data_IF_948667956400
#
_entry.id   IF_948667956400
#
_cell.length_a   1.000
_cell.length_b   1.000
_cell.length_c   1.000
_cell.angle_alpha   90.00
_cell.angle_beta   90.00
_cell.angle_gamma   90.00
#
_symmetry.space_group_name_H-M   'P 1'
#
loop_
_entity.id
_entity.type
_entity.pdbx_description
1 polymer ?
#
# COMPACT_ATOMS: atom_id res chain seq x y z
N UNK A 1 -7.76 -29.79 -18.71
CA UNK A 1 -8.60 -29.40 -17.62
C UNK A 1 -7.87 -29.86 -16.10
N UNK A 2 -7.85 -29.14 -14.92
CA UNK A 2 -7.31 -29.87 -13.50
C UNK A 2 -7.55 -28.91 -12.13
N UNK A 3 -7.55 -29.09 -10.87
CA UNK A 3 -8.12 -28.78 -10.09
C UNK A 3 -7.03 -28.25 -9.68
N UNK A 4 -6.99 -26.96 -9.44
CA UNK A 4 -5.67 -26.23 -8.99
C UNK A 4 -5.86 -25.40 -7.41
N UNK A 5 -5.04 -25.52 -6.37
CA UNK A 5 -5.34 -24.95 -5.03
C UNK A 5 -3.97 -24.06 -4.84
N UNK A 6 -4.08 -22.45 -3.87
CA UNK A 6 -3.33 -22.12 -3.69
C UNK A 6 -3.01 -22.39 -2.61
N UNK A 7 -1.62 -21.96 -1.96
CA UNK A 7 -1.47 -21.81 -0.92
C UNK A 7 -2.18 -20.86 0.59
N UNK A 8 -1.97 -21.01 1.64
CA UNK A 8 -2.73 -20.44 2.86
C UNK A 8 -2.04 -18.60 2.51
N UNK A 9 -1.37 -17.99 2.10
CA UNK A 9 -0.93 -16.51 1.40
C UNK A 9 -0.97 -16.29 0.45
N UNK A 10 -1.32 -17.55 -0.53
CA UNK A 10 -1.61 -17.14 -1.96
C UNK A 10 -2.73 -16.97 -3.11
N UNK A 11 -3.23 -16.37 -3.88
CA UNK A 11 -4.59 -16.66 -4.44
C UNK A 11 -3.93 -17.19 -5.77
N UNK A 12 -5.02 -17.60 -6.47
CA UNK A 12 -5.07 -17.91 -8.11
C UNK A 12 -5.76 -16.82 -8.80
N UNK A 13 -4.98 -16.20 -9.66
CA UNK A 13 -5.99 -15.02 -10.34
C UNK A 13 -6.17 -16.02 -11.79
N UNK A 14 -7.25 -16.05 -12.35
CA UNK A 14 -7.88 -17.14 -13.63
C UNK A 14 -8.44 -15.50 -14.56
N UNK A 15 -8.02 -15.90 -15.90
CA UNK A 15 -8.35 -15.62 -16.55
C UNK A 15 -8.65 -16.29 -17.83
N UNK A 16 -9.31 -15.66 -18.56
CA UNK A 16 -9.98 -16.45 -20.23
C UNK A 16 -11.27 -16.69 -20.45
N UNK A 17 -11.58 -17.91 -20.57
CA UNK A 17 -13.32 -18.18 -21.21
C UNK A 17 -13.99 -17.57 -20.25
N UNK A 18 -14.91 -16.89 -20.68
CA UNK A 18 -16.18 -16.62 -19.69
C UNK A 18 -15.53 -15.96 -18.67
N UNK A 19 -14.60 -15.31 -18.44
CA UNK A 19 -13.86 -13.94 -17.31
C UNK A 19 -13.76 -13.11 -18.03
N UNK A 20 -14.34 -12.18 -17.87
CA UNK A 20 -14.00 -10.76 -18.28
C UNK A 20 -13.16 -9.97 -18.16
N UNK A 21 -12.23 -10.26 -16.86
CA UNK A 21 -11.36 -9.50 -16.15
C UNK A 21 -10.14 -10.48 -15.67
N UNK A 22 -10.38 -10.45 -14.27
CA UNK A 22 -9.35 -11.60 -13.90
C UNK A 22 -10.33 -11.68 -11.73
N UNK A 23 -10.41 -12.93 -12.19
CA UNK A 23 -10.49 -14.12 -10.94
C UNK A 23 -10.12 -14.47 -9.45
N UNK A 24 -10.14 -14.25 -8.65
CA UNK A 24 -9.33 -14.29 -7.61
C UNK A 24 -10.17 -15.61 -6.84
N UNK A 25 -9.23 -16.67 -6.64
CA UNK A 25 -10.15 -18.10 -6.06
C UNK A 25 -8.52 -18.65 -5.18
N UNK A 26 -9.22 -19.09 -3.72
CA UNK A 26 -7.99 -20.10 -3.33
C UNK A 26 -7.89 -21.38 -4.02
N UNK A 27 -8.76 -21.78 -4.42
CA UNK A 27 -9.02 -23.39 -5.05
C UNK A 27 -10.37 -22.94 -6.56
N UNK A 28 -9.75 -23.21 -7.58
CA UNK A 28 -10.44 -23.50 -8.71
C UNK A 28 -10.37 -24.62 -9.35
N UNK A 29 -11.25 -25.08 -10.58
CA UNK A 29 -11.11 -25.56 -11.52
C UNK A 29 -10.53 -25.00 -13.12
N UNK A 30 -9.62 -25.29 -13.54
CA UNK A 30 -8.86 -24.52 -14.72
C UNK A 30 -9.04 -25.00 -16.05
N UNK A 31 -10.26 -24.40 -16.30
CA UNK A 31 -11.30 -25.18 -17.53
C UNK A 31 -10.34 -24.87 -19.35
N UNK A 32 -10.22 -25.62 -20.31
CA UNK A 32 -9.77 -25.60 -21.49
C UNK A 32 -9.84 -24.29 -21.86
N UNK A 33 -9.21 -23.05 -22.14
CA UNK A 33 -9.30 -21.62 -23.06
C UNK A 33 -9.17 -21.02 -21.39
N UNK A 34 -8.69 -21.39 -20.49
CA UNK A 34 -8.60 -20.41 -19.15
C UNK A 34 -6.71 -20.50 -18.86
N UNK A 35 -6.28 -19.39 -18.11
CA UNK A 35 -4.66 -19.28 -17.78
C UNK A 35 -5.28 -18.66 -15.94
N UNK A 36 -4.08 -19.57 -15.56
CA UNK A 36 -3.97 -18.72 -14.36
C UNK A 36 -2.69 -18.78 -14.11
N UNK A 37 -2.37 -17.86 -13.05
CA UNK A 37 -1.10 -17.17 -12.38
C UNK A 37 -1.55 -17.58 -10.50
N UNK A 38 -0.30 -17.66 -9.77
CA UNK A 38 -0.41 -17.65 -8.21
C UNK A 38 0.41 -16.35 -8.20
N UNK A 39 -0.51 -15.66 -7.10
CA UNK A 39 -0.56 -13.87 -6.73
C UNK A 39 -0.14 -14.55 -5.29
N UNK A 40 0.97 -13.86 -4.67
CA UNK A 40 1.30 -13.82 -3.25
C UNK A 40 0.40 -13.03 -2.61
N UNK A 41 -0.53 -12.87 -1.28
CA UNK A 41 -0.84 -11.73 -1.10
C UNK A 41 -0.05 -11.43 0.63
N UNK A 42 1.10 -11.64 1.14
CA UNK A 42 2.08 -11.65 1.76
C UNK A 42 1.91 -9.81 2.26
N UNK A 43 1.97 -9.49 2.79
CA UNK A 43 2.21 -8.03 3.36
C UNK A 43 3.83 -7.54 3.51
N UNK A 44 3.97 -6.35 2.40
CA UNK A 44 5.31 -6.14 2.71
C UNK A 44 5.73 -5.04 3.16
N UNK A 45 6.92 -4.95 4.11
CA UNK A 45 7.18 -3.68 5.07
C UNK A 45 8.10 -2.97 3.86
N UNK A 46 7.78 -1.45 3.60
CA UNK A 46 8.55 -0.35 3.00
C UNK A 46 8.78 0.87 4.47
N UNK A 47 9.99 0.75 4.31
CA UNK A 47 10.75 2.02 5.10
C UNK A 47 11.10 3.15 3.81
N UNK A 48 10.50 4.20 4.46
CA UNK A 48 10.48 5.62 3.99
C UNK A 48 11.30 6.67 4.72
N UNK A 49 11.81 7.27 4.54
CA UNK A 49 12.26 8.96 5.41
C UNK A 49 11.82 9.77 4.64
N UNK A 50 10.49 10.13 5.61
CA UNK A 50 9.52 11.67 4.98
C UNK A 50 10.24 12.71 4.88
N UNK A 51 10.79 13.65 4.11
CA UNK A 51 11.59 14.60 4.52
C UNK A 51 10.31 15.70 4.39
N UNK A 52 10.14 16.73 5.39
CA UNK A 52 8.63 17.49 5.70
C UNK A 52 9.52 18.85 6.27
N UNK A 53 8.08 19.61 6.13
CA UNK A 53 8.27 21.09 7.05
C UNK A 53 7.18 21.45 8.00
N UNK A 54 7.68 21.42 9.08
CA UNK A 54 6.45 22.09 10.13
C UNK A 54 5.68 23.64 9.89
N UNK A 55 4.75 23.79 10.66
CA UNK A 55 4.03 25.11 10.79
C UNK A 55 4.77 26.18 10.56
N UNK A 56 6.05 25.93 11.01
CA UNK A 56 6.92 27.14 11.98
C UNK A 56 7.91 27.05 11.08
N UNK A 57 8.12 26.72 9.61
CA UNK A 57 9.26 26.33 8.62
C UNK A 57 10.24 25.40 9.05
N UNK A 58 10.62 24.59 9.76
CA UNK A 58 11.35 23.93 10.80
C UNK A 58 11.87 22.61 9.81
N UNK A 59 12.67 22.14 8.94
CA UNK A 59 12.78 21.23 7.96
C UNK A 59 13.08 19.93 9.29
N UNK A 60 12.38 18.71 8.81
CA UNK A 60 12.57 17.27 9.54
C UNK A 60 12.64 16.19 8.63
N UNK A 61 13.15 15.02 8.92
CA UNK A 61 13.15 13.66 8.98
C UNK A 61 12.37 12.88 9.62
N UNK A 62 11.09 12.10 8.97
CA UNK A 62 10.39 11.41 9.59
C UNK A 62 10.38 9.83 9.36
N UNK A 63 11.21 9.29 9.75
CA UNK A 63 11.38 7.55 9.15
C UNK A 63 9.99 7.10 9.74
N UNK A 64 9.94 6.66 8.87
CA UNK A 64 8.33 5.39 8.74
C UNK A 64 8.30 4.27 7.81
N UNK A 65 7.98 3.00 8.78
CA UNK A 65 7.85 1.93 8.08
C UNK A 65 6.20 1.35 7.70
N UNK A 66 5.86 1.58 6.80
CA UNK A 66 4.77 1.38 5.91
C UNK A 66 4.44 -0.21 5.83
N UNK A 67 3.43 -1.17 6.18
CA UNK A 67 3.23 -2.34 5.74
C UNK A 67 2.13 -2.21 4.61
N UNK A 68 2.12 -3.11 3.57
CA UNK A 68 1.32 -2.29 2.65
C UNK A 68 0.39 -4.20 1.90
N UNK A 69 -0.15 -4.19 1.98
CA UNK A 69 -1.01 -6.01 1.77
C UNK A 69 -2.53 -5.17 1.43
N UNK A 70 -3.21 -6.05 0.59
CA UNK A 70 -4.65 -6.15 0.35
C UNK A 70 -5.14 -6.26 1.75
N UNK A 71 -6.85 -5.73 1.62
CA UNK A 71 -7.65 -5.77 3.01
C UNK A 71 -8.37 -7.20 2.36
N UNK A 72 -8.14 -8.36 3.11
CA UNK A 72 -8.74 -9.56 3.19
C UNK A 72 -10.72 -9.61 2.88
N UNK A 73 -10.98 -8.24 3.46
CA UNK A 73 -12.55 -8.79 3.62
C UNK A 73 -13.14 -7.85 1.99
N UNK A 74 -12.14 -7.20 1.24
CA UNK A 74 -12.64 -6.25 0.10
C UNK A 74 -12.14 -7.08 -1.29
N UNK A 75 -12.50 -7.92 -2.07
CA UNK A 75 -12.44 -8.44 -3.07
C UNK A 75 -11.60 -7.81 -4.29
N UNK A 76 -12.20 -6.71 -4.43
CA UNK A 76 -12.03 -5.20 -5.50
C UNK A 76 -10.61 -5.01 -5.04
N UNK A 77 -9.95 -4.81 -3.94
CA UNK A 77 -8.75 -4.30 -3.26
C UNK A 77 -7.89 -5.55 -3.28
N UNK A 78 -8.01 -6.58 -3.18
CA UNK A 78 -7.54 -7.98 -3.29
C UNK A 78 -7.07 -7.72 -5.21
N UNK A 79 -7.96 -7.94 -5.70
CA UNK A 79 -7.93 -7.78 -7.62
C UNK A 79 -6.87 -6.67 -8.22
N UNK A 80 -6.98 -5.38 -7.50
CA UNK A 80 -6.10 -4.36 -8.06
C UNK A 80 -4.72 -4.51 -7.38
N UNK A 81 -4.93 -5.36 -6.31
CA UNK A 81 -3.67 -5.28 -5.74
C UNK A 81 -2.82 -6.46 -6.43
N UNK A 82 -3.01 -7.43 -6.65
CA UNK A 82 -2.90 -8.56 -7.71
C UNK A 82 -2.68 -7.90 -9.15
N UNK A 83 -3.23 -6.94 -9.89
CA UNK A 83 -2.72 -6.86 -10.99
C UNK A 83 -1.59 -5.92 -10.85
N UNK A 84 -1.53 -4.90 -9.58
CA UNK A 84 -0.17 -3.99 -9.71
C UNK A 84 0.98 -4.72 -9.53
N UNK A 85 0.72 -6.01 -8.61
CA UNK A 85 1.94 -7.12 -8.28
C UNK A 85 2.16 -7.79 -9.31
N UNK A 86 0.91 -8.21 -10.13
CA UNK A 86 1.32 -8.89 -11.59
C UNK A 86 2.16 -8.08 -12.42
N UNK A 87 2.45 -6.84 -12.75
CA UNK A 87 2.80 -5.69 -13.87
C UNK A 87 4.40 -5.41 -13.42
N UNK A 88 4.41 -5.78 -11.82
CA UNK A 88 5.88 -5.52 -11.42
C UNK A 88 5.80 -6.74 -10.26
N UNK A 89 7.08 -6.85 -9.95
CA UNK A 89 7.66 -7.44 -9.10
C UNK A 89 7.12 -6.75 -7.39
N UNK A 90 6.70 -7.35 -6.58
CA UNK A 90 6.77 -6.53 -5.05
C UNK A 90 7.59 -6.01 -4.60
N UNK A 91 8.96 -5.90 -4.77
CA UNK A 91 10.26 -5.75 -4.48
C UNK A 91 10.69 -4.57 -5.96
N UNK A 92 9.52 -4.34 -6.17
CA UNK A 92 10.10 -3.31 -7.92
C UNK A 92 10.28 -1.94 -6.92
N UNK A 93 11.49 -1.05 -7.98
CA UNK A 93 12.13 0.06 -7.22
C UNK A 93 10.49 1.07 -7.63
N UNK A 94 9.86 1.05 -9.30
CA UNK A 94 8.73 1.11 -9.62
C UNK A 94 7.56 1.40 -8.23
N UNK A 95 7.17 0.52 -8.14
CA UNK A 95 6.20 0.17 -6.73
C UNK A 95 6.43 0.94 -5.53
N UNK A 96 8.11 0.81 -5.35
CA UNK A 96 8.19 1.28 -3.80
C UNK A 96 8.60 3.51 -4.27
N UNK A 97 8.91 3.30 -5.44
CA UNK A 97 8.51 4.96 -5.45
C UNK A 97 7.53 5.86 -5.99
N UNK A 98 6.36 4.76 -6.23
CA UNK A 98 4.72 5.11 -6.46
C UNK A 98 4.24 5.59 -4.57
N UNK A 99 4.99 4.67 -4.40
CA UNK A 99 4.07 4.40 -3.06
C UNK A 99 4.86 5.81 -1.79
N UNK A 100 6.40 5.88 -2.00
CA UNK A 100 6.70 6.26 -1.61
C UNK A 100 6.60 8.20 -1.69
N UNK A 101 5.82 8.53 -3.15
CA UNK A 101 5.50 10.08 -3.71
C UNK A 101 4.30 10.18 -3.45
N UNK A 102 3.44 9.33 -3.26
CA UNK A 102 2.39 9.56 -2.16
C UNK A 102 2.09 9.97 -0.94
N UNK A 103 2.80 8.69 -0.18
CA UNK A 103 2.89 9.53 1.07
C UNK A 103 3.66 10.53 1.56
N UNK A 104 4.80 10.52 1.22
CA UNK A 104 5.64 11.98 0.87
C UNK A 104 4.25 13.38 0.55
N UNK A 105 3.52 13.21 -0.16
CA UNK A 105 2.49 14.24 -0.98
C UNK A 105 1.68 14.43 0.55
N UNK A 106 1.23 13.16 0.92
CA UNK A 106 -0.14 13.62 1.47
C UNK A 106 0.63 14.02 3.46
N UNK A 107 1.98 13.11 3.66
CA UNK A 107 2.34 13.71 4.90
C UNK A 107 3.24 15.29 4.97
N UNK A 108 3.71 15.69 4.20
CA UNK A 108 3.89 16.65 3.50
C UNK A 108 2.56 18.01 3.73
N UNK A 109 1.73 17.74 2.94
CA UNK A 109 0.63 18.35 3.43
C UNK A 109 0.04 18.83 5.00
N UNK A 110 0.25 17.87 5.29
CA UNK A 110 -0.10 17.62 7.01
C UNK A 110 1.01 18.01 7.81
N UNK A 111 2.05 17.64 8.14
CA UNK A 111 2.75 18.32 8.56
C UNK A 111 2.84 19.75 8.38
N UNK A 112 2.91 20.63 7.72
CA UNK A 112 3.25 22.03 7.31
C UNK A 112 1.63 22.87 7.82
N UNK A 113 0.61 21.59 8.20
CA UNK A 113 -0.24 22.29 9.39
C UNK A 113 0.05 21.79 11.08
N UNK A 114 1.25 21.40 11.27
CA UNK A 114 1.53 21.31 12.68
C UNK A 114 2.49 21.69 12.76
N UNK A 115 2.65 21.84 14.20
CA UNK A 115 3.87 22.59 14.97
C UNK A 115 4.86 21.40 14.96
N UNK A 116 5.83 22.01 15.76
CA UNK A 116 7.21 21.04 15.65
C UNK A 116 6.98 19.80 17.18
N UNK A 117 6.31 20.68 18.09
CA UNK A 117 5.83 20.31 19.65
C UNK A 117 4.76 19.24 19.36
N UNK A 118 3.75 19.29 18.32
CA UNK A 118 2.97 18.62 18.25
C UNK A 118 3.31 17.44 17.55
N UNK A 119 4.19 17.51 16.62
CA UNK A 119 4.82 16.55 15.57
C UNK A 119 5.55 15.42 16.73
N UNK A 120 6.47 16.19 18.00
CA UNK A 120 6.91 15.10 18.66
C UNK A 120 6.47 14.16 19.93
N UNK A 121 5.41 15.56 20.52
CA UNK A 121 4.44 14.96 21.47
C UNK A 121 3.36 14.58 21.08
N UNK A 122 2.68 14.36 20.14
CA UNK A 122 1.72 13.49 19.29
C UNK A 122 1.89 12.58 18.67
N UNK A 123 3.04 11.47 19.11
CA UNK A 123 4.08 10.55 18.18
C UNK A 123 2.24 9.03 18.02
N UNK A 124 1.42 9.34 19.25
CA UNK A 124 0.49 8.48 19.30
C UNK A 124 -0.75 9.06 18.50
N UNK A 125 -1.15 10.17 18.69
CA UNK A 125 -1.94 11.01 18.36
C UNK A 125 -1.98 11.04 16.79
N UNK A 126 -0.98 12.10 16.31
CA UNK A 126 -0.58 11.89 14.92
C UNK A 126 -0.57 10.76 14.22
N UNK A 127 -0.24 9.85 14.92
CA UNK A 127 0.00 8.23 14.26
C UNK A 127 -1.81 8.03 14.16
N UNK A 128 -2.04 8.59 14.78
CA UNK A 128 -4.16 8.02 14.31
C UNK A 128 -4.42 8.95 13.82
N UNK A 129 -4.46 10.38 13.92
CA UNK A 129 -5.02 11.17 13.34
C UNK A 129 -4.63 11.57 11.35
N UNK A 130 -3.24 10.99 11.58
CA UNK A 130 -2.74 10.86 10.11
C UNK A 130 -2.96 9.63 9.39
N UNK A 131 -3.22 9.03 10.02
CA UNK A 131 -3.25 6.55 9.57
C UNK A 131 -5.08 7.33 9.81
N UNK A 132 -5.86 7.30 10.54
CA UNK A 132 -7.03 6.83 10.58
C UNK A 132 -8.14 8.05 9.48
N UNK A 133 -7.80 9.28 9.47
CA UNK A 133 -8.61 9.95 9.02
C UNK A 133 -8.31 10.24 7.54
N UNK A 134 -6.98 10.52 6.61
CA UNK A 134 -6.98 10.83 5.72
C UNK A 134 -6.17 9.93 5.03
N UNK A 135 -5.15 8.38 5.53
CA UNK A 135 -4.51 7.44 4.41
C UNK A 135 -5.43 6.58 3.97
N UNK A 136 -6.93 6.39 5.20
CA UNK A 136 -7.93 5.76 5.42
C UNK A 136 -8.67 5.88 3.64
N UNK A 137 -8.05 7.14 3.17
CA UNK A 137 -9.49 7.81 2.11
C UNK A 137 -8.26 7.94 0.86
N UNK A 138 -6.80 7.88 0.84
CA UNK A 138 -6.19 7.90 -0.28
C UNK A 138 -6.17 6.63 -1.82
N UNK A 139 -7.56 6.86 -2.42
CA UNK A 139 -7.58 6.44 -3.00
C UNK A 139 -7.13 7.05 -3.80
N UNK A 140 -6.14 6.82 -4.94
CA UNK A 140 -5.85 7.87 -6.36
C UNK A 140 -6.73 7.36 -7.60
N UNK A 141 -7.52 7.88 -7.89
CA UNK A 141 -7.95 8.27 -9.05
C UNK A 141 -7.16 9.06 -9.67
N UNK A 142 -5.68 8.42 -10.27
CA UNK A 142 -4.92 9.08 -11.65
C UNK A 142 -4.97 8.14 -12.80
N UNK A 143 -5.60 8.27 -14.15
CA UNK A 143 -5.21 8.00 -15.19
C UNK A 143 -5.61 6.73 -15.67
N UNK A 144 -4.54 5.45 -14.92
CA UNK A 144 -4.29 4.31 -15.16
C UNK A 144 -3.73 3.61 -14.34
N UNK A 145 -2.43 4.07 -12.96
CA UNK A 145 -2.18 3.34 -12.31
C UNK A 145 -2.43 3.33 -10.69
N UNK A 146 -2.56 2.70 -9.74
CA UNK A 146 -4.01 2.51 -8.79
C UNK A 146 -3.32 1.99 -7.84
N UNK A 147 -3.02 2.49 -7.04
CA UNK A 147 -2.32 2.39 -5.55
C UNK A 147 -3.48 2.38 -4.39
N UNK A 148 -3.33 1.25 -3.72
CA UNK A 148 -4.34 0.71 -2.69
C UNK A 148 -4.61 0.43 -1.86
N UNK A 149 -4.84 0.84 -1.05
CA UNK A 149 -4.84 0.93 0.87
C UNK A 149 -4.06 -0.28 0.61
N UNK A 150 -3.08 -0.06 1.69
CA UNK A 150 -2.15 -0.50 2.74
C UNK A 150 -3.27 -0.58 3.93
N UNK A 151 -2.84 -1.82 4.50
CA UNK A 151 -2.66 -1.49 6.47
C UNK A 151 -1.45 -1.31 6.81
N UNK A 152 -1.31 -0.01 6.66
CA UNK A 152 0.12 0.15 7.46
C UNK A 152 0.02 0.71 8.69
N UNK A 153 0.81 -0.17 9.85
CA UNK A 153 1.16 0.01 10.68
C UNK A 153 2.41 0.65 10.99
N UNK A 154 2.34 2.17 10.60
CA UNK A 154 3.68 3.13 10.94
C UNK A 154 4.35 2.98 12.05
N UNK A 155 5.51 2.44 12.39
CA UNK A 155 6.15 2.53 13.23
C UNK A 155 7.49 3.77 13.15
N UNK A 156 6.77 4.92 13.80
CA UNK A 156 7.92 6.01 13.92
C UNK A 156 8.66 5.66 14.56
N UNK A 157 10.15 5.82 13.88
CA UNK A 157 11.28 5.68 14.38
C UNK A 157 11.65 7.37 15.22
N UNK A 158 12.83 7.28 15.87
CA UNK A 158 13.21 8.75 16.70
C UNK A 158 13.35 9.33 15.88
N UNK A 159 12.58 10.73 15.80
CA UNK A 159 12.81 11.91 14.93
C UNK A 159 14.09 12.54 14.63
N UNK A 160 15.10 12.92 13.88
CA UNK A 160 16.24 13.59 13.20
C UNK A 160 16.31 14.90 12.69
N UNK A 161 16.71 15.98 13.73
CA UNK A 161 16.68 16.70 13.17
C UNK A 161 17.78 17.03 12.25
N UNK A 162 17.60 17.73 11.11
CA UNK A 162 18.41 17.91 9.95
C UNK A 162 19.32 19.03 10.69
N UNK A 163 20.37 18.37 10.67
CA UNK A 163 21.94 18.93 11.05
C UNK A 163 22.50 19.88 10.22
#
# INVERSE_FOLDING_TARGET
MGYKVASASQYLAITGWRISDVKLAKKAWIFPGQSYSRIDISPVNYEFDVQAMSAEKLPFILPAVFTIGPKEDEEEMMLKYAKLMSSHDKNSNHVKELVQGVIEGETRVLAASMTMEEIFKGTKEFKKEVFEKRFLRVLVRNGSSSIYKAVSELKLGELKPET
#
